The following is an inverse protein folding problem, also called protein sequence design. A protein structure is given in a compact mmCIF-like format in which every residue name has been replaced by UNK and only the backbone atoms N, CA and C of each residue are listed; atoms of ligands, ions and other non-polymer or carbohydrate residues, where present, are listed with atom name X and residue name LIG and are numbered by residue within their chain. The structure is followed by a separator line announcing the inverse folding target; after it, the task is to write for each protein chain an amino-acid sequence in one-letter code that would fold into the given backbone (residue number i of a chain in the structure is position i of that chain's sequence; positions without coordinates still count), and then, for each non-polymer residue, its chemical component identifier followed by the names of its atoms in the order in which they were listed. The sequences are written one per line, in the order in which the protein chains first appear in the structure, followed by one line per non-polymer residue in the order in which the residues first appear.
data_IF_161979926408
#
_entry.id   IF_161979926408
#
_cell.length_a   1.000
_cell.length_b   1.000
_cell.length_c   1.000
_cell.angle_alpha   90.00
_cell.angle_beta   90.00
_cell.angle_gamma   90.00
#
_symmetry.space_group_name_H-M   'P 1'
#
loop_
_entity.id
_entity.type
_entity.pdbx_description
1 polymer ?
#
# COMPACT_ATOMS: atom_id res chain seq x y z
N UNK A 1 19.85 5.63 -0.55
CA UNK A 1 18.85 5.82 -0.24
C UNK A 1 18.61 7.06 0.60
N UNK A 2 17.47 7.94 0.37
CA UNK A 2 16.90 8.89 1.35
C UNK A 2 16.48 8.82 2.37
N UNK A 3 16.07 9.66 3.52
CA UNK A 3 15.48 8.51 4.88
C UNK A 3 14.44 8.24 4.94
N UNK A 4 13.13 9.36 3.58
CA UNK A 4 11.88 9.20 3.84
C UNK A 4 11.87 7.83 2.80
N UNK A 5 13.06 7.75 1.44
CA UNK A 5 12.42 6.15 0.50
C UNK A 5 12.48 4.89 1.59
N UNK A 6 13.66 4.99 2.63
CA UNK A 6 14.06 4.10 3.68
C UNK A 6 12.85 3.74 4.98
N UNK A 7 12.11 4.19 5.06
CA UNK A 7 10.78 4.73 5.68
C UNK A 7 9.31 3.44 4.91
N UNK A 8 9.62 4.47 3.65
CA UNK A 8 8.23 4.04 2.93
C UNK A 8 8.88 2.78 2.33
N UNK A 9 9.88 1.98 2.32
CA UNK A 9 9.95 0.96 2.21
C UNK A 9 9.90 -0.21 3.18
N UNK A 10 10.36 0.20 4.78
CA UNK A 10 10.02 -0.11 5.67
C UNK A 10 8.42 -0.49 5.89
N UNK A 11 7.61 0.48 5.55
CA UNK A 11 6.15 -0.05 5.45
C UNK A 11 5.52 -0.89 4.48
N UNK A 12 5.91 -0.97 3.43
CA UNK A 12 5.81 -1.53 2.18
C UNK A 12 6.10 -2.66 3.23
N UNK A 13 7.42 -3.26 3.42
CA UNK A 13 7.72 -4.60 3.94
C UNK A 13 7.00 -5.19 5.26
N UNK A 14 6.34 -4.02 5.98
CA UNK A 14 5.59 -4.61 7.21
C UNK A 14 3.93 -4.64 6.02
N UNK A 15 3.66 -3.99 5.26
CA UNK A 15 2.20 -4.39 4.62
C UNK A 15 2.07 -5.34 4.16
N UNK A 16 2.97 -5.64 3.02
CA UNK A 16 3.51 -7.02 2.69
C UNK A 16 3.36 -8.59 3.49
N UNK A 17 3.87 -8.43 4.65
CA UNK A 17 3.91 -9.51 5.00
C UNK A 17 2.47 -9.76 6.10
N UNK A 18 1.70 -8.67 6.44
CA UNK A 18 0.57 -9.32 6.70
C UNK A 18 -0.53 -9.16 6.08
N UNK A 19 0.02 -8.94 4.12
CA UNK A 19 -1.28 -9.19 3.37
C UNK A 19 -1.37 -11.20 3.16
N UNK A 20 -0.15 -11.32 3.65
CA UNK A 20 -0.59 -13.00 3.10
C UNK A 20 -1.72 -13.33 4.13
N UNK A 21 -1.79 -12.97 5.55
CA UNK A 21 -2.63 -13.23 6.38
C UNK A 21 -4.55 -13.37 6.20
N UNK A 22 -4.32 -11.87 5.91
CA UNK A 22 -5.89 -11.06 5.38
C UNK A 22 -5.84 -11.57 4.21
N UNK A 23 -5.18 -11.82 3.42
CA UNK A 23 -5.85 -12.88 1.89
C UNK A 23 -6.41 -14.19 2.29
N UNK A 24 -5.57 -14.78 3.44
CA UNK A 24 -6.06 -16.08 4.09
C UNK A 24 -7.55 -15.83 4.67
N UNK A 25 -7.65 -14.79 5.59
CA UNK A 25 -9.14 -14.53 6.34
C UNK A 25 -10.11 -14.27 5.14
N UNK A 26 -9.78 -13.55 4.55
CA UNK A 26 -10.45 -13.52 3.37
C UNK A 26 -11.28 -14.90 2.48
N UNK A 27 -10.56 -15.33 2.21
CA UNK A 27 -10.91 -16.78 1.87
C UNK A 27 -11.64 -17.65 2.70
N UNK A 28 -11.00 -17.29 3.76
CA UNK A 28 -11.94 -18.33 4.91
C UNK A 28 -13.28 -17.84 5.43
N UNK A 29 -13.38 -16.67 4.92
CA UNK A 29 -14.87 -16.10 5.23
C UNK A 29 -15.62 -15.78 3.94
N UNK A 30 -15.91 -16.14 3.08
CA UNK A 30 -16.13 -16.87 1.71
C UNK A 30 -17.51 -17.25 2.23
N UNK A 31 -18.54 -16.92 1.60
CA UNK A 31 -19.75 -17.29 1.19
C UNK A 31 -20.33 -17.09 -0.12
N UNK A 32 -20.68 -18.73 -0.34
CA UNK A 32 -21.50 -19.11 -1.76
C UNK A 32 -19.77 -18.97 -2.97
N UNK A 33 -18.77 -18.86 -2.35
CA UNK A 33 -17.44 -18.72 -3.27
C UNK A 33 -17.13 -17.35 -3.02
N UNK A 34 -18.12 -15.96 -2.84
CA UNK A 34 -17.88 -14.78 -3.06
C UNK A 34 -17.16 -14.11 -1.52
N UNK A 35 -16.26 -13.21 -2.08
CA UNK A 35 -15.06 -12.82 -1.32
C UNK A 35 -16.08 -11.43 -0.09
N UNK A 36 -15.82 -11.45 1.31
CA UNK A 36 -16.67 -11.02 2.31
C UNK A 36 -16.54 -9.39 1.83
N UNK A 37 -17.83 -8.44 1.27
CA UNK A 37 -17.77 -7.32 1.08
C UNK A 37 -16.84 -5.87 2.19
N UNK A 38 -17.46 -6.71 3.33
CA UNK A 38 -16.87 -5.65 4.63
C UNK A 38 -15.37 -5.92 4.87
N UNK A 39 -15.07 -6.80 4.23
CA UNK A 39 -13.39 -7.29 4.57
C UNK A 39 -12.50 -6.79 3.45
N UNK A 40 -13.08 -6.98 2.06
CA UNK A 40 -12.57 -5.89 0.76
C UNK A 40 -12.36 -4.56 1.44
N UNK A 41 -13.19 -3.87 1.90
CA UNK A 41 -13.40 -2.36 2.33
C UNK A 41 -12.39 -2.19 3.70
N UNK A 42 -12.43 -2.93 4.42
CA UNK A 42 -11.61 -3.05 5.47
C UNK A 42 -9.97 -3.04 4.59
N UNK A 43 -9.93 -4.38 4.23
CA UNK A 43 -8.73 -4.36 3.37
C UNK A 43 -7.98 -3.06 2.65
N UNK A 44 -8.81 -2.89 1.93
CA UNK A 44 -8.84 -1.29 0.75
C UNK A 44 -8.43 -0.22 2.10
N UNK A 45 -9.41 0.02 2.86
CA UNK A 45 -8.92 1.21 3.81
C UNK A 45 -7.50 0.85 4.64
N UNK A 46 -6.97 0.05 4.85
CA UNK A 46 -5.72 -0.05 5.22
C UNK A 46 -4.73 -0.12 4.57
N UNK A 47 -4.63 -0.38 2.90
CA UNK A 47 -3.68 0.04 1.86
C UNK A 47 -3.68 1.13 1.65
N UNK A 48 -4.74 1.90 1.21
CA UNK A 48 -4.92 3.26 0.57
C UNK A 48 -3.98 4.24 1.57
N UNK A 49 -3.44 4.82 2.83
CA UNK A 49 -2.57 5.64 3.42
C UNK A 49 -1.36 4.91 2.61
N UNK A 50 -0.66 3.66 2.35
CA UNK A 50 0.53 3.19 1.63
C UNK A 50 0.82 3.68 0.40
N UNK A 51 -0.46 3.57 -0.54
CA UNK A 51 -0.45 3.83 -2.00
C UNK A 51 -0.48 5.47 -2.04
N UNK A 52 -1.13 5.92 -0.90
CA UNK A 52 -1.11 7.93 -1.03
C UNK A 52 0.20 8.28 -0.93
N UNK A 53 0.81 7.72 0.13
CA UNK A 53 2.58 8.39 0.48
C UNK A 53 3.33 7.63 -1.05
N UNK A 54 3.10 6.64 -1.50
CA UNK A 54 3.96 5.82 -3.03
C UNK A 54 3.63 6.87 -3.86
N UNK A 55 2.50 7.22 -4.34
CA UNK A 55 2.81 7.88 -5.04
C UNK A 55 2.55 9.65 -4.80
N UNK A 56 2.46 10.14 -3.66
CA UNK A 56 3.24 11.52 -3.20
C UNK A 56 4.73 11.79 -3.51
N UNK A 57 5.35 10.54 -3.02
CA UNK A 57 6.85 10.25 -2.96
C UNK A 57 7.23 10.12 -4.34
N UNK A 58 6.37 9.79 -5.32
CA UNK A 58 6.68 9.72 -6.55
C UNK A 58 6.42 10.72 -6.96
N UNK A 59 5.61 11.86 -7.31
CA UNK A 59 5.32 13.35 -7.47
C UNK A 59 6.18 14.20 -7.27
N UNK A 60 6.89 13.70 -5.60
CA UNK A 60 8.23 14.41 -5.30
C UNK A 60 9.61 14.60 -6.41
N UNK A 61 9.64 13.14 -6.48
CA UNK A 61 10.64 12.74 -7.42
C UNK A 61 10.85 13.33 -8.49
N UNK A 62 9.57 13.31 -9.45
CA UNK A 62 9.00 14.06 -10.65
C UNK A 62 9.43 15.42 -10.64
N UNK A 63 9.13 16.12 -9.50
CA UNK A 63 9.14 17.24 -9.68
C UNK A 63 10.66 18.03 -9.39
N UNK A 64 11.25 16.97 -8.54
CA UNK A 64 13.12 17.64 -8.41
C UNK A 64 13.57 17.39 -10.00
N UNK A 65 13.05 16.69 -10.21
CA UNK A 65 13.91 16.44 -11.33
C UNK A 65 13.45 17.75 -12.78
N UNK A 66 12.58 18.31 -12.47
CA UNK A 66 12.11 19.16 -13.62
C UNK A 66 12.98 20.47 -12.88
N UNK A 67 13.29 20.85 -11.86
CA UNK A 67 13.96 21.94 -11.15
C UNK A 67 15.31 21.85 -11.21
N UNK A 68 15.98 20.19 -11.86
CA UNK A 68 17.25 20.51 -12.48
C UNK A 68 17.72 20.76 -13.93
N UNK A 69 16.77 20.13 -14.50
CA UNK A 69 16.80 20.63 -15.78
C UNK A 69 16.11 22.68 -16.40
N UNK A 70 15.61 23.01 -14.86
CA UNK A 70 15.73 24.07 -15.51
C UNK A 70 16.56 25.17 -14.99
#
# INVERSE_FOLDING_TARGET
MIGKDRELLARLAKTNRALAAATVELMQHQDGGELPAEGLRALADHLAPLVDELRQRADQLDAAVVEVES
#
